data_IF_465846395210
#
_entry.id   IF_465846395210
#
_cell.length_a   1.000
_cell.length_b   1.000
_cell.length_c   1.000
_cell.angle_alpha   90.00
_cell.angle_beta   90.00
_cell.angle_gamma   90.00
#
_symmetry.space_group_name_H-M   'P 1'
#
loop_
_entity.id
_entity.type
_entity.pdbx_description
1 polymer ?
#
# COMPACT_ATOMS: atom_id res chain seq x y z
N UNK A 1 14.00 11.74 4.82
CA UNK A 1 14.14 10.77 4.08
C UNK A 1 14.71 8.95 4.25
N UNK A 2 15.44 9.29 4.69
CA UNK A 2 16.46 7.82 6.13
C UNK A 2 15.05 7.19 6.72
N UNK A 3 14.30 7.45 7.76
CA UNK A 3 13.14 7.15 8.68
C UNK A 3 12.26 6.68 7.42
N UNK A 4 12.13 7.28 6.36
CA UNK A 4 10.71 6.71 5.49
C UNK A 4 11.90 5.23 4.66
N UNK A 5 13.02 5.41 4.25
CA UNK A 5 13.48 3.78 3.55
C UNK A 5 13.57 3.42 4.46
N UNK A 6 13.95 2.96 5.70
CA UNK A 6 13.93 2.34 6.52
C UNK A 6 12.44 1.82 7.36
N UNK A 7 11.76 2.71 7.26
CA UNK A 7 10.70 1.94 7.68
C UNK A 7 9.47 1.43 6.43
N UNK A 8 9.80 1.64 5.12
CA UNK A 8 9.19 0.98 4.12
C UNK A 8 10.19 -0.14 4.05
N UNK A 9 11.30 -0.20 4.56
CA UNK A 9 12.30 -1.54 4.13
C UNK A 9 11.55 -2.46 5.10
N UNK A 10 11.25 -1.86 6.92
CA UNK A 10 10.72 -3.09 7.53
C UNK A 10 9.76 -3.85 7.41
N UNK A 11 8.77 -2.71 6.87
CA UNK A 11 7.57 -2.74 6.54
C UNK A 11 7.27 -4.16 4.93
N UNK A 12 7.97 -3.79 4.67
CA UNK A 12 8.17 -4.78 2.95
C UNK A 12 8.67 -5.82 3.66
N UNK A 13 9.04 -6.36 4.89
CA UNK A 13 9.51 -7.72 5.14
C UNK A 13 8.41 -8.77 5.07
N UNK A 14 8.31 -10.00 4.45
CA UNK A 14 7.34 -11.00 4.01
C UNK A 14 7.31 -11.85 5.51
N UNK A 15 7.81 -11.63 6.36
CA UNK A 15 7.74 -12.22 7.90
C UNK A 15 8.20 -10.85 8.72
N UNK A 16 7.36 -10.62 9.95
CA UNK A 16 7.56 -9.54 11.12
C UNK A 16 7.38 -10.60 12.32
N UNK A 17 8.45 -10.42 12.62
CA UNK A 17 8.98 -10.88 14.45
C UNK A 17 8.56 -9.81 15.13
N UNK A 18 9.11 -10.32 16.41
CA UNK A 18 8.75 -9.33 17.79
C UNK A 18 9.72 -8.44 17.41
N UNK A 19 10.86 -8.74 17.20
CA UNK A 19 12.10 -7.86 17.09
C UNK A 19 11.82 -6.90 15.95
N UNK A 20 11.66 -7.35 14.65
CA UNK A 20 10.75 -6.45 13.88
C UNK A 20 9.49 -5.51 14.06
N UNK A 21 8.90 -6.01 14.51
CA UNK A 21 7.71 -4.56 15.35
C UNK A 21 8.28 -3.95 16.00
N UNK A 22 9.20 -4.13 17.25
CA UNK A 22 9.62 -3.42 17.75
C UNK A 22 10.42 -1.85 16.81
N UNK A 23 11.11 -2.64 15.82
CA UNK A 23 11.86 -1.81 15.13
C UNK A 23 10.86 -0.87 14.19
N UNK A 24 9.83 -1.53 13.65
CA UNK A 24 8.58 -0.60 12.89
C UNK A 24 8.19 0.68 14.10
N UNK A 25 8.03 0.14 15.38
CA UNK A 25 7.49 0.85 16.11
C UNK A 25 8.01 2.46 16.11
N UNK A 26 9.42 1.80 16.31
CA UNK A 26 10.20 2.92 16.65
C UNK A 26 10.70 3.60 15.76
N UNK A 27 10.88 3.37 14.42
CA UNK A 27 10.90 4.06 13.34
C UNK A 27 9.58 4.96 12.97
N UNK A 28 8.25 4.50 13.10
CA UNK A 28 7.11 5.36 12.63
C UNK A 28 7.17 6.00 13.47
N UNK A 29 7.75 5.95 14.72
CA UNK A 29 7.35 7.63 15.84
C UNK A 29 8.72 8.41 15.31
N UNK A 30 9.83 7.86 15.03
CA UNK A 30 10.54 8.77 14.55
C UNK A 30 10.37 9.75 13.33
N UNK A 31 9.88 8.89 12.15
CA UNK A 31 8.99 9.07 10.87
C UNK A 31 7.79 9.94 11.34
N UNK A 32 6.81 9.69 11.93
CA UNK A 32 5.89 10.60 12.42
C UNK A 32 6.27 11.76 13.19
N UNK A 33 7.25 12.29 13.35
CA UNK A 33 7.95 13.61 13.75
C UNK A 33 8.10 14.54 12.50
N UNK A 34 8.59 13.65 11.38
CA UNK A 34 9.13 14.51 10.41
C UNK A 34 7.76 14.59 9.58
N UNK A 35 6.49 14.26 9.62
CA UNK A 35 5.34 13.54 8.66
C UNK A 35 4.40 15.17 9.46
N UNK A 36 4.68 15.34 10.43
CA UNK A 36 3.81 16.43 11.17
C UNK A 36 4.24 17.76 10.67
N UNK A 37 5.40 17.97 10.09
CA UNK A 37 5.98 19.10 9.27
C UNK A 37 5.98 19.16 7.91
N UNK A 38 5.30 17.79 7.48
CA UNK A 38 5.26 18.45 5.83
C UNK A 38 4.05 17.45 5.48
N UNK A 39 2.82 18.38 5.02
CA UNK A 39 1.13 17.41 4.76
C UNK A 39 1.41 17.12 3.06
N UNK A 40 2.37 17.66 2.38
CA UNK A 40 2.37 17.19 1.10
C UNK A 40 2.84 15.44 0.56
N UNK A 41 3.79 14.66 2.06
CA UNK A 41 4.14 13.60 1.79
C UNK A 41 3.25 12.39 1.04
N UNK A 42 3.05 11.68 0.33
CA UNK A 42 2.67 11.03 -0.37
C UNK A 42 1.82 10.09 0.75
N UNK A 43 0.40 9.63 0.54
CA UNK A 43 -0.35 8.65 1.64
C UNK A 43 0.16 8.99 3.22
N UNK A 44 0.27 10.37 3.59
CA UNK A 44 0.43 10.31 5.28
C UNK A 44 -0.41 9.06 6.19
N UNK A 45 -1.44 9.55 5.67
CA UNK A 45 -2.47 8.39 6.63
C UNK A 45 -2.05 6.91 6.22
N UNK A 46 -1.40 6.56 5.36
CA UNK A 46 -1.20 5.13 5.48
C UNK A 46 -0.08 4.47 6.41
N UNK A 47 0.89 6.07 6.36
CA UNK A 47 1.73 5.43 7.65
C UNK A 47 1.78 5.37 9.16
N UNK A 48 0.49 6.45 9.35
CA UNK A 48 0.15 6.14 10.80
C UNK A 48 -0.97 4.61 11.19
N UNK A 49 -1.41 3.90 10.16
CA UNK A 49 -1.81 2.81 10.39
C UNK A 49 -1.28 1.75 10.22
N UNK A 50 -0.37 1.89 9.38
CA UNK A 50 0.70 0.64 8.79
C UNK A 50 1.05 -0.49 10.13
N UNK A 51 1.53 -0.31 11.00
CA UNK A 51 1.92 -0.65 12.31
C UNK A 51 0.34 -1.64 12.88
N UNK A 52 -0.63 -1.26 12.88
CA UNK A 52 -2.09 -1.31 13.50
C UNK A 52 -2.89 -2.61 12.67
N UNK A 53 -2.57 -2.49 11.03
CA UNK A 53 -3.01 -3.11 10.33
C UNK A 53 -1.74 -4.58 10.21
N UNK A 54 -0.44 -4.37 10.47
CA UNK A 54 0.62 -5.48 10.36
C UNK A 54 -0.08 -6.58 11.72
N UNK A 55 -0.22 -5.75 12.85
CA UNK A 55 -0.79 -6.32 14.20
C UNK A 55 -2.30 -7.39 13.69
N UNK A 56 -2.91 -6.40 13.17
CA UNK A 56 -4.41 -7.30 13.01
C UNK A 56 -4.47 -8.35 11.95
N UNK A 57 -3.64 -8.17 11.08
CA UNK A 57 -3.59 -8.96 9.86
C UNK A 57 -2.58 -9.32 9.40
N UNK A 58 -1.72 -10.01 10.57
CA UNK A 58 0.03 -10.38 10.33
C UNK A 58 0.69 -10.38 9.64
N UNK A 59 0.52 -9.29 8.48
CA UNK A 59 1.43 -8.76 7.30
C UNK A 59 0.89 -7.58 6.52
N UNK A 60 1.96 -6.57 6.09
CA UNK A 60 2.05 -5.67 5.35
C UNK A 60 1.48 -5.79 3.89
N UNK A 61 2.49 -6.72 3.76
CA UNK A 61 2.80 -6.49 1.81
C UNK A 61 1.41 -7.66 1.69
N UNK A 62 0.76 -8.53 2.00
CA UNK A 62 0.00 -9.71 1.56
C UNK A 62 -1.37 -9.44 1.41
N UNK A 63 -1.27 -7.78 1.94
CA UNK A 63 -3.04 -7.17 1.16
C UNK A 63 -2.97 -5.73 0.27
N UNK A 64 -1.96 -6.11 -0.89
CA UNK A 64 -1.53 -5.27 -1.96
C UNK A 64 -2.44 -5.46 -2.87
N UNK A 65 -3.32 -4.20 -3.81
CA UNK A 65 -4.08 -3.75 -4.65
C UNK A 65 -3.66 -4.93 -5.57
N UNK A 66 -2.49 -5.29 -5.68
CA UNK A 66 -1.78 -5.56 -7.25
C UNK A 66 -2.46 -7.09 -7.60
N UNK A 67 -2.85 -7.82 -6.65
CA UNK A 67 -3.65 -8.87 -7.66
C UNK A 67 -5.24 -8.30 -8.86
N UNK A 68 -5.61 -7.21 -7.94
CA UNK A 68 -6.85 -6.67 -8.80
C UNK A 68 -6.56 -6.01 -9.50
N UNK A 69 -5.57 -5.08 -9.21
CA UNK A 69 -4.26 -4.21 -10.75
C UNK A 69 -4.58 -4.88 -11.61
N UNK A 70 -3.76 -6.45 -11.48
CA UNK A 70 -2.86 -7.27 -12.77
C UNK A 70 -4.56 -7.65 -13.09
N UNK A 71 -5.65 -7.91 -12.42
CA UNK A 71 -6.51 -8.12 -13.26
C UNK A 71 -7.69 -7.08 -14.21
N UNK A 72 -7.00 -6.35 -13.63
CA UNK A 72 -7.73 -4.93 -15.14
C UNK A 72 -7.53 -4.93 -16.29
N UNK A 73 -6.34 -5.14 -16.30
CA UNK A 73 -5.64 -5.79 -17.70
C UNK A 73 -6.07 -6.59 -18.90
N UNK A 74 -6.02 -8.16 -17.75
CA UNK A 74 -7.19 -9.10 -18.59
C UNK A 74 -8.63 -8.71 -18.57
N UNK A 75 -9.05 -7.63 -17.64
CA UNK A 75 -10.75 -7.36 -18.15
C UNK A 75 -10.56 -6.66 -19.09
N UNK A 76 -9.52 -5.58 -19.50
CA UNK A 76 -9.52 -4.76 -20.75
C UNK A 76 -9.45 -5.37 -21.97
N UNK A 77 -8.72 -6.65 -22.09
CA UNK A 77 -8.18 -7.55 -23.17
C UNK A 77 -9.11 -8.43 -23.74
N UNK A 78 -10.02 -9.05 -22.36
CA UNK A 78 -11.40 -9.91 -22.57
C UNK A 78 -12.65 -8.59 -23.19
N UNK A 79 -12.82 -7.22 -22.69
CA UNK A 79 -13.71 -6.58 -23.36
C UNK A 79 -13.21 -5.77 -24.87
N UNK A 80 -12.01 -5.85 -25.16
CA UNK A 80 -11.30 -5.61 -26.60
C UNK A 80 -11.77 -7.02 -27.38
N UNK A 81 -11.57 -7.92 -26.80
CA UNK A 81 -11.59 -9.46 -27.83
C UNK A 81 -13.12 -9.62 -27.96
N UNK A 82 -13.69 -9.32 -26.79
CA UNK A 82 -15.30 -9.55 -27.11
C UNK A 82 -16.44 -8.33 -27.60
N UNK A 83 -15.89 -6.89 -27.60
CA UNK A 83 -16.41 -6.05 -27.90
C UNK A 83 -16.10 -5.47 -29.48
N UNK A 84 -17.37 -5.03 -30.20
CA UNK A 84 -17.18 -4.94 -31.26
C UNK A 84 -16.98 -2.80 -31.08
N UNK A 85 -16.77 -2.63 -30.10
CA UNK A 85 -16.54 -1.32 -29.34
C UNK A 85 -17.59 -0.55 -30.25
N UNK A 86 -18.62 -0.30 -30.46
CA UNK A 86 -19.40 0.14 -31.24
C UNK A 86 -20.83 0.06 -30.38
N UNK A 87 -21.32 -0.51 -29.27
CA UNK A 87 -22.47 -0.86 -28.09
C UNK A 87 -22.11 -0.25 -26.91
N UNK A 88 -21.68 1.40 -27.42
CA UNK A 88 -21.34 2.05 -26.11
C UNK A 88 -22.29 2.35 -25.74
N UNK A 89 -23.21 2.29 -24.64
CA UNK A 89 -24.36 2.97 -23.86
C UNK A 89 -24.06 4.20 -23.24
N UNK A 90 -24.75 5.47 -23.75
CA UNK A 90 -23.97 7.09 -23.46
C UNK A 90 -24.62 6.97 -21.82
N UNK A 91 -23.46 6.97 -21.12
CA UNK A 91 -23.52 7.37 -20.07
C UNK A 91 -23.90 8.43 -19.51
N UNK A 92 -25.23 8.46 -18.63
CA UNK A 92 -25.70 9.67 -17.87
C UNK A 92 -25.50 10.76 -16.51
#
# INVERSE_FOLDING_TARGET
LCSYLELGSLIGLDMHTDRTLELIEREQFVFGKHLKTDWNFPKVHLWKHVVWYIWNKGAGHNYSMWPNKKMHSSLKDVYQDCSNGKDIVVQV
#
